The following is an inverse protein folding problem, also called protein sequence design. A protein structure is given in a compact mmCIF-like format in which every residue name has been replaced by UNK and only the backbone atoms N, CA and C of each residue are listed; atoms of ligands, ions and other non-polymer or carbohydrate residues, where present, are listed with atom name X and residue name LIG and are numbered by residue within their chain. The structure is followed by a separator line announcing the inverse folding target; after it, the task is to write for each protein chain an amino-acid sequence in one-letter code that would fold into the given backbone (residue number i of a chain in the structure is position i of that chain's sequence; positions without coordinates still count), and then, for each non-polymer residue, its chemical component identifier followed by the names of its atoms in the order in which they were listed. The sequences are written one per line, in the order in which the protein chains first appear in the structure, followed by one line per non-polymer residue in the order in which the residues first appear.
data_IF_004876519090
#
_entry.id   IF_004876519090
#
_cell.length_a   1.000
_cell.length_b   1.000
_cell.length_c   1.000
_cell.angle_alpha   90.00
_cell.angle_beta   90.00
_cell.angle_gamma   90.00
#
_symmetry.space_group_name_H-M   'P 1'
#
loop_
_entity.id
_entity.type
_entity.pdbx_description
1 polymer ?
#
# COMPACT_ATOMS: atom_id res chain seq x y z
N UNK A 1 6.57 -0.83 0.29
CA UNK A 1 7.28 -1.32 1.42
C UNK A 1 6.97 -1.66 2.49
N UNK A 2 6.19 -3.18 3.04
CA UNK A 2 5.87 -3.48 4.26
C UNK A 2 7.00 -4.69 4.67
N UNK A 3 7.35 -5.09 5.97
CA UNK A 3 7.46 -6.14 6.12
C UNK A 3 6.49 -6.94 6.87
N UNK A 4 6.07 -7.87 6.87
CA UNK A 4 5.70 -8.94 7.52
C UNK A 4 5.94 -10.11 6.48
N UNK A 5 6.89 -10.89 7.54
CA UNK A 5 7.31 -12.44 7.41
C UNK A 5 6.50 -13.49 8.66
N UNK A 6 6.04 -14.74 7.77
CA UNK A 6 6.36 -15.64 7.52
C UNK A 6 5.37 -16.74 7.22
N UNK A 7 6.40 -17.48 6.14
CA UNK A 7 5.49 -18.86 5.52
C UNK A 7 4.66 -19.90 6.36
N UNK A 8 4.12 -20.76 5.34
CA UNK A 8 3.00 -21.89 5.94
C UNK A 8 4.10 -23.65 5.95
N UNK A 9 3.65 -24.22 7.03
CA UNK A 9 3.13 -25.71 6.21
C UNK A 9 1.96 -25.98 6.57
N UNK A 10 1.54 -27.11 5.42
CA UNK A 10 0.20 -27.14 5.88
C UNK A 10 -0.02 -29.17 5.76
N UNK A 11 -0.82 -29.28 6.07
CA UNK A 11 -2.21 -30.47 6.05
C UNK A 11 -3.12 -30.26 5.73
N UNK A 12 -4.26 -31.24 5.40
CA UNK A 12 -4.53 -31.26 3.92
C UNK A 12 -5.99 -31.91 3.55
N UNK A 13 -6.55 -31.28 2.65
CA UNK A 13 -8.21 -31.42 2.03
C UNK A 13 -8.72 -30.62 0.90
N UNK A 14 -8.51 -31.11 -0.07
CA UNK A 14 -9.20 -30.49 -1.44
C UNK A 14 -10.13 -29.03 -1.47
N UNK A 15 -9.54 -28.56 -2.78
CA UNK A 15 -9.13 -28.98 -4.09
C UNK A 15 -8.74 -27.42 -4.06
N UNK A 16 -7.39 -27.94 -5.22
CA UNK A 16 -7.49 -26.76 -6.23
C UNK A 16 -6.29 -25.90 -6.44
N UNK A 17 -5.29 -26.43 -7.04
CA UNK A 17 -4.18 -25.84 -8.25
C UNK A 17 -2.73 -24.62 -7.74
N UNK A 18 -1.76 -25.34 -7.79
CA UNK A 18 -0.46 -24.62 -8.29
C UNK A 18 0.12 -23.73 -7.60
N UNK A 19 1.75 -23.85 -7.99
CA UNK A 19 3.08 -23.81 -7.05
C UNK A 19 4.40 -23.53 -7.46
N UNK A 20 5.25 -23.02 -7.26
CA UNK A 20 5.70 -22.94 -5.68
C UNK A 20 6.75 -22.19 -5.31
N UNK A 21 7.99 -21.43 -5.03
CA UNK A 21 8.67 -21.06 -3.83
C UNK A 21 9.06 -19.80 -4.58
N UNK A 22 9.66 -19.66 -3.12
CA UNK A 22 10.48 -18.46 -2.72
C UNK A 22 11.40 -18.94 -1.97
N UNK A 23 12.58 -18.64 -1.64
CA UNK A 23 13.58 -18.79 -0.49
C UNK A 23 13.71 -17.54 0.26
N UNK A 24 13.95 -17.77 1.38
CA UNK A 24 14.18 -17.02 2.43
C UNK A 24 15.80 -17.03 2.90
N UNK A 25 16.75 -15.52 3.05
CA UNK A 25 17.80 -15.71 4.23
C UNK A 25 17.52 -13.66 4.86
N UNK A 26 18.14 -14.09 5.86
CA UNK A 26 18.20 -11.86 6.12
C UNK A 26 19.16 -11.92 7.27
N UNK A 27 19.47 -10.51 7.28
CA UNK A 27 19.85 -10.25 8.26
C UNK A 27 19.57 -8.94 8.62
N UNK A 28 19.89 -8.02 10.35
CA UNK A 28 19.62 -7.31 10.79
C UNK A 28 20.90 -6.30 10.99
N UNK A 29 21.37 -5.01 10.88
CA UNK A 29 21.71 -4.42 11.11
C UNK A 29 21.67 -2.93 11.86
N UNK A 30 21.70 -2.22 12.88
CA UNK A 30 20.90 -1.02 13.42
C UNK A 30 22.63 -0.01 13.63
N UNK A 31 21.94 1.05 13.05
CA UNK A 31 23.08 1.97 12.69
C UNK A 31 22.53 3.29 12.74
N UNK A 32 22.82 4.71 14.15
CA UNK A 32 21.83 5.47 14.57
C UNK A 32 21.72 6.80 13.47
N UNK A 33 20.91 7.56 13.11
CA UNK A 33 21.40 8.72 12.48
C UNK A 33 22.04 9.82 13.67
N UNK A 34 22.57 10.50 13.59
CA UNK A 34 23.09 11.80 14.49
C UNK A 34 21.87 13.02 14.43
N UNK A 35 21.88 13.58 15.44
CA UNK A 35 20.62 15.05 15.96
C UNK A 35 21.06 15.67 14.19
N UNK A 36 19.72 16.79 13.54
CA UNK A 36 18.74 16.93 14.46
C UNK A 36 17.13 17.43 13.53
N UNK A 37 15.98 17.70 13.57
CA UNK A 37 15.61 19.23 14.42
C UNK A 37 13.98 18.65 15.98
N UNK A 38 13.94 18.95 16.23
CA UNK A 38 12.80 19.19 17.54
C UNK A 38 11.46 19.67 16.48
N UNK A 39 10.31 19.22 16.40
CA UNK A 39 9.07 19.32 17.27
C UNK A 39 8.11 18.45 17.16
N UNK A 40 8.51 16.97 17.96
CA UNK A 40 7.01 16.10 18.38
C UNK A 40 5.89 17.11 18.82
N UNK A 41 4.99 17.61 18.19
CA UNK A 41 3.87 18.09 19.30
C UNK A 41 3.34 17.29 20.00
N UNK A 42 3.28 17.54 21.46
CA UNK A 42 3.03 16.63 22.85
C UNK A 42 1.54 16.79 22.67
N UNK A 43 0.57 15.86 22.19
CA UNK A 43 -0.95 15.56 22.36
C UNK A 43 -1.33 14.70 23.56
N UNK A 44 -1.38 15.62 24.59
CA UNK A 44 -1.78 14.84 26.23
C UNK A 44 -3.47 14.85 25.47
N UNK A 45 -4.20 14.35 25.73
CA UNK A 45 -5.43 14.11 25.51
C UNK A 45 -6.52 15.14 25.90
N UNK A 46 -7.07 15.62 24.82
CA UNK A 46 -7.94 16.67 25.45
C UNK A 46 -9.81 16.28 25.95
N UNK A 47 -10.10 16.91 26.66
CA UNK A 47 -11.30 16.71 27.04
C UNK A 47 -12.42 16.95 25.97
N UNK A 48 -12.69 16.17 24.78
CA UNK A 48 -13.60 16.33 24.15
C UNK A 48 -15.10 15.63 24.35
N UNK A 49 -16.08 16.83 25.13
CA UNK A 49 -17.28 16.28 25.58
C UNK A 49 -18.29 16.13 24.37
N UNK A 50 -18.61 14.65 23.84
CA UNK A 50 -19.76 14.66 22.96
C UNK A 50 -20.47 12.92 22.58
N UNK A 51 -20.86 12.93 22.69
CA UNK A 51 -22.07 11.70 22.35
C UNK A 51 -21.44 10.50 21.62
N UNK A 52 -20.66 10.79 21.10
CA UNK A 52 -19.36 9.71 20.27
C UNK A 52 -18.48 8.85 21.31
N UNK A 53 -18.07 9.70 22.37
CA UNK A 53 -17.63 8.65 23.17
C UNK A 53 -18.09 7.49 23.97
N UNK A 54 -19.28 7.49 23.79
CA UNK A 54 -19.62 6.48 24.42
C UNK A 54 -19.89 5.09 23.97
N UNK A 55 -20.14 5.24 22.55
CA UNK A 55 -19.54 4.25 21.55
C UNK A 55 -18.40 3.74 21.50
N UNK A 56 -17.69 4.17 21.63
CA UNK A 56 -15.51 3.93 21.40
C UNK A 56 -15.32 3.03 22.79
N UNK A 57 -15.94 4.27 23.86
CA UNK A 57 -14.91 3.23 25.32
C UNK A 57 -15.75 2.31 25.45
N UNK A 58 -17.22 2.01 24.77
CA UNK A 58 -17.39 0.02 24.97
C UNK A 58 -17.24 -0.50 23.92
N UNK A 59 -16.45 -0.07 22.77
CA UNK A 59 -15.70 -0.71 21.82
C UNK A 59 -14.44 -1.27 22.78
N UNK A 60 -13.80 -0.51 23.02
CA UNK A 60 -11.93 -0.51 23.30
C UNK A 60 -12.09 -1.64 24.62
N UNK A 61 -13.03 -1.75 25.81
CA UNK A 61 -13.28 -2.32 26.44
C UNK A 61 -13.85 -3.86 26.02
N UNK A 62 -14.70 -4.11 24.71
CA UNK A 62 -15.03 -4.97 24.34
C UNK A 62 -13.63 -5.65 23.35
N UNK A 63 -12.70 -5.21 23.11
CA UNK A 63 -11.44 -5.99 22.29
C UNK A 63 -10.51 -6.07 22.76
N UNK A 64 -10.42 -5.55 24.27
CA UNK A 64 -9.37 -5.55 25.34
C UNK A 64 -9.77 -7.53 25.93
N UNK A 65 -11.25 -7.38 26.12
CA UNK A 65 -11.68 -8.26 27.14
C UNK A 65 -12.14 -9.44 26.36
N UNK A 66 -12.32 -9.51 24.36
CA UNK A 66 -12.11 -10.18 23.19
C UNK A 66 -10.52 -11.15 22.99
N UNK A 67 -9.63 -10.17 23.42
CA UNK A 67 -8.39 -10.72 23.12
C UNK A 67 -7.44 -11.42 24.45
N UNK A 68 -8.70 -11.05 25.36
CA UNK A 68 -8.07 -11.35 27.28
C UNK A 68 -8.95 -13.46 27.14
N UNK A 69 -10.33 -13.17 25.96
CA UNK A 69 -11.04 -14.24 26.20
C UNK A 69 -10.26 -15.43 24.84
N UNK A 70 -10.11 -14.45 24.31
CA UNK A 70 -9.53 -15.96 22.87
C UNK A 70 -8.02 -16.55 23.43
N UNK A 71 -7.35 -15.70 24.62
CA UNK A 71 -6.25 -16.31 25.03
C UNK A 71 -6.86 -17.44 25.91
N UNK A 72 -7.73 -17.10 26.52
CA UNK A 72 -7.90 -18.47 27.56
C UNK A 72 -9.09 -19.70 26.50
N UNK A 73 -9.26 -19.39 26.08
CA UNK A 73 -10.48 -20.24 25.37
C UNK A 73 -10.25 -21.46 24.10
N UNK A 74 -8.72 -21.95 24.16
CA UNK A 74 -7.97 -22.89 23.11
C UNK A 74 -7.42 -23.40 24.03
N UNK A 75 -7.64 -25.16 24.28
CA UNK A 75 -6.84 -25.72 24.06
C UNK A 75 -6.30 -26.03 23.05
N UNK A 76 -5.04 -26.91 22.99
CA UNK A 76 -5.06 -28.07 21.42
C UNK A 76 -5.12 -27.49 19.90
N UNK A 77 -4.36 -26.97 19.10
CA UNK A 77 -3.91 -26.54 17.96
C UNK A 77 -2.58 -25.51 17.55
N UNK A 78 -1.94 -26.69 16.66
CA UNK A 78 -0.44 -26.21 16.36
C UNK A 78 -0.17 -25.23 15.60
N UNK A 79 -1.01 -23.97 15.99
CA UNK A 79 -1.17 -22.03 15.36
C UNK A 79 0.21 -21.62 15.95
N UNK A 80 1.17 -20.93 15.15
CA UNK A 80 2.28 -20.15 15.58
C UNK A 80 1.66 -19.49 16.57
N UNK A 81 1.90 -19.51 17.80
CA UNK A 81 1.59 -18.45 18.90
C UNK A 81 2.77 -17.01 18.54
N UNK A 82 2.11 -16.22 18.27
CA UNK A 82 2.01 -14.62 18.00
C UNK A 82 2.38 -14.23 19.17
N UNK A 83 3.52 -14.54 19.83
CA UNK A 83 3.64 -14.08 21.51
C UNK A 83 3.35 -12.25 21.23
N UNK A 84 2.58 -12.15 21.72
CA UNK A 84 2.10 -9.98 21.48
C UNK A 84 2.87 -10.06 22.33
N UNK A 85 3.64 -8.76 22.16
CA UNK A 85 4.59 -8.04 22.56
C UNK A 85 3.92 -7.56 24.05
N UNK A 86 4.41 -7.66 25.47
CA UNK A 86 4.02 -7.58 26.50
C UNK A 86 3.90 -5.67 26.53
N UNK A 87 4.82 -4.97 26.22
CA UNK A 87 5.33 -3.70 26.14
C UNK A 87 4.21 -2.84 25.02
N UNK A 88 4.05 -3.67 24.13
CA UNK A 88 3.05 -3.23 23.15
C UNK A 88 1.46 -2.91 23.56
N UNK A 89 1.35 -4.33 24.30
CA UNK A 89 -0.19 -4.37 25.32
C UNK A 89 -0.09 -2.86 26.42
N UNK A 90 1.04 -2.82 27.78
CA UNK A 90 0.72 -1.82 28.11
C UNK A 90 1.17 -0.30 27.88
N UNK A 91 1.50 -0.26 26.16
CA UNK A 91 1.20 1.45 25.43
C UNK A 91 0.16 1.31 25.19
N UNK A 92 -0.94 0.32 24.51
CA UNK A 92 -2.11 0.41 24.11
C UNK A 92 -3.12 0.77 25.76
N UNK A 93 -2.66 0.37 26.54
CA UNK A 93 -3.36 1.08 27.92
C UNK A 93 -3.39 1.93 27.63
N UNK A 94 -2.38 3.20 27.33
CA UNK A 94 -2.39 4.71 28.21
C UNK A 94 -2.03 5.10 26.66
N UNK A 95 -1.66 4.90 25.27
CA UNK A 95 -2.07 5.35 23.90
C UNK A 95 -2.94 4.57 22.83
N UNK A 96 -3.29 5.30 22.16
CA UNK A 96 -4.26 4.97 20.89
C UNK A 96 -3.38 5.38 19.95
N UNK A 97 -3.50 4.18 18.92
CA UNK A 97 -2.54 4.23 17.69
C UNK A 97 -3.52 4.43 16.67
N UNK A 98 -3.32 5.22 16.18
CA UNK A 98 -3.76 6.35 15.18
C UNK A 98 -2.99 5.37 13.55
N UNK A 99 -3.62 4.88 12.65
CA UNK A 99 -3.11 4.22 11.64
C UNK A 99 -3.71 4.66 10.12
N UNK A 100 -2.54 5.19 9.67
CA UNK A 100 -3.33 5.80 8.38
C UNK A 100 -2.82 4.56 6.50
N UNK A 101 -3.05 4.35 5.94
CA UNK A 101 -2.40 3.30 4.87
C UNK A 101 -2.54 4.04 3.45
N UNK A 102 -1.45 4.05 2.64
CA UNK A 102 -2.04 4.58 1.35
C UNK A 102 -1.74 2.77 0.36
N UNK A 103 -2.62 2.65 -0.52
CA UNK A 103 -2.65 1.68 -1.14
C UNK A 103 -2.72 1.87 -2.79
N UNK A 104 -2.01 1.46 -3.37
CA UNK A 104 -1.78 1.60 -4.69
C UNK A 104 -1.87 -0.45 -5.43
N UNK A 105 -2.72 0.21 -6.52
CA UNK A 105 -3.68 -0.84 -7.39
C UNK A 105 -2.95 -0.75 -8.41
N UNK A 106 -2.47 -1.81 -8.95
CA UNK A 106 -2.42 -1.98 -10.78
C UNK A 106 -3.81 -2.42 -11.55
N UNK A 107 -4.08 -1.39 -12.03
CA UNK A 107 -5.38 -1.66 -13.06
C UNK A 107 -5.03 -2.66 -14.15
N UNK A 108 -6.26 -4.07 -14.33
CA UNK A 108 -5.99 -4.54 -15.01
C UNK A 108 -6.60 -4.16 -16.42
N UNK A 109 -5.23 -3.41 -17.51
CA UNK A 109 -6.04 -3.11 -18.65
C UNK A 109 -4.67 -3.38 -19.62
N UNK A 110 -5.45 -3.74 -20.63
CA UNK A 110 -4.42 -4.28 -22.17
C UNK A 110 -3.49 -3.18 -22.01
N UNK A 111 -3.83 -1.99 -22.07
CA UNK A 111 -2.43 -1.01 -22.58
C UNK A 111 -2.36 0.17 -21.24
N UNK A 112 -1.05 0.82 -21.25
CA UNK A 112 -0.66 1.44 -20.25
C UNK A 112 -1.37 3.16 -20.19
N UNK A 113 -1.14 3.55 -18.88
CA UNK A 113 -2.08 4.86 -18.68
C UNK A 113 -2.23 6.05 -19.78
N UNK A 114 -1.30 6.38 -20.38
CA UNK A 114 -0.93 7.57 -20.88
C UNK A 114 -0.47 6.94 -22.65
N UNK A 115 -0.11 5.79 -23.05
CA UNK A 115 0.02 5.54 -23.75
C UNK A 115 -0.41 3.98 -24.58
N UNK A 116 0.18 3.55 -25.95
CA UNK A 116 -0.51 2.45 -26.69
C UNK A 116 0.08 1.05 -26.20
N UNK A 117 1.44 1.25 -25.65
CA UNK A 117 1.89 -0.10 -25.03
C UNK A 117 1.15 -0.89 -24.52
N UNK A 118 1.59 -1.99 -24.31
CA UNK A 118 1.38 -3.29 -23.80
C UNK A 118 1.78 -2.79 -21.71
N UNK A 119 0.47 -3.25 -20.98
CA UNK A 119 1.00 -3.43 -19.66
C UNK A 119 0.97 -4.75 -19.35
N UNK A 120 0.78 -5.55 -20.23
CA UNK A 120 1.31 -7.21 -19.79
C UNK A 120 2.67 -7.21 -19.58
N UNK A 121 3.43 -6.60 -18.52
CA UNK A 121 4.81 -6.84 -17.69
C UNK A 121 5.31 -8.55 -18.00
N UNK A 122 4.55 -9.17 -16.79
CA UNK A 122 4.58 -10.46 -16.17
C UNK A 122 4.62 -11.45 -17.22
N UNK A 123 3.60 -11.17 -18.27
CA UNK A 123 3.98 -12.52 -19.35
C UNK A 123 5.11 -13.06 -19.59
N UNK A 124 4.72 -13.98 -20.26
CA UNK A 124 5.81 -15.00 -20.74
C UNK A 124 6.21 -14.72 -21.69
N UNK A 125 8.25 -14.92 -21.96
CA UNK A 125 8.26 -14.05 -22.95
C UNK A 125 8.63 -12.65 -23.07
N UNK A 126 8.22 -11.92 -22.23
CA UNK A 126 8.45 -10.13 -22.30
C UNK A 126 9.82 -10.15 -21.26
N UNK A 127 10.96 -9.43 -22.34
CA UNK A 127 11.93 -9.28 -21.97
C UNK A 127 12.01 -8.00 -21.42
N UNK A 128 13.34 -7.40 -20.65
CA UNK A 128 13.31 -6.02 -20.20
C UNK A 128 13.13 -5.33 -21.44
N UNK A 129 12.71 -4.17 -21.41
CA UNK A 129 12.44 -2.67 -22.15
C UNK A 129 11.68 -2.62 -23.52
N UNK A 130 11.03 -4.06 -23.36
CA UNK A 130 10.55 -4.20 -24.56
C UNK A 130 8.67 -3.72 -24.80
N UNK A 131 8.55 -3.52 -23.61
CA UNK A 131 6.92 -2.99 -23.80
C UNK A 131 6.60 -1.25 -23.26
N UNK A 132 7.90 -0.65 -24.81
CA UNK A 132 7.90 0.93 -24.53
C UNK A 132 7.63 1.28 -25.74
N UNK A 133 7.58 2.83 -25.60
CA UNK A 133 7.56 4.09 -26.56
C UNK A 133 7.86 5.04 -26.23
N UNK A 134 8.23 5.66 -26.81
CA UNK A 134 9.22 7.32 -26.82
C UNK A 134 7.88 7.87 -25.76
N UNK A 135 6.89 8.30 -25.55
CA UNK A 135 5.72 8.64 -24.41
C UNK A 135 6.07 7.96 -23.56
N UNK A 136 6.15 6.82 -23.08
CA UNK A 136 6.48 6.25 -21.02
C UNK A 136 8.31 6.35 -21.04
N UNK A 137 8.58 6.18 -21.64
CA UNK A 137 10.47 6.38 -21.74
C UNK A 137 10.60 8.05 -22.06
N UNK A 138 9.82 9.10 -21.57
CA UNK A 138 9.85 9.97 -22.03
C UNK A 138 10.89 11.06 -22.79
N UNK A 139 10.74 10.43 -23.78
CA UNK A 139 11.72 11.21 -25.27
C UNK A 139 10.93 12.38 -25.63
N UNK A 140 11.50 13.38 -25.67
CA UNK A 140 11.93 14.82 -26.49
C UNK A 140 10.35 14.65 -27.26
N UNK A 141 9.64 15.98 -27.17
CA UNK A 141 8.38 16.05 -27.69
C UNK A 141 7.04 15.38 -27.98
N UNK A 142 7.20 14.20 -27.08
CA UNK A 142 6.18 12.98 -26.82
C UNK A 142 5.12 13.96 -26.00
N UNK A 143 3.46 13.56 -26.06
CA UNK A 143 2.56 13.35 -25.18
C UNK A 143 1.27 12.81 -24.61
N UNK A 144 1.11 12.54 -23.55
CA UNK A 144 0.29 11.18 -22.47
C UNK A 144 -1.05 11.33 -23.48
N UNK A 145 -1.71 10.32 -24.10
CA UNK A 145 -2.90 10.67 -24.44
C UNK A 145 -3.72 9.67 -23.35
N UNK A 146 -4.30 10.03 -22.40
CA UNK A 146 -5.20 9.13 -21.32
C UNK A 146 -5.95 7.95 -21.64
N UNK A 147 -5.61 7.29 -21.05
CA UNK A 147 -6.21 5.76 -21.36
C UNK A 147 -7.51 5.86 -20.86
N UNK A 148 -8.66 5.58 -21.70
CA UNK A 148 -9.75 5.65 -21.00
C UNK A 148 -10.34 4.28 -20.11
N UNK A 149 -10.26 3.15 -20.62
CA UNK A 149 -10.33 2.08 -19.74
C UNK A 149 -9.70 2.27 -18.01
N UNK A 150 -8.38 2.94 -17.89
CA UNK A 150 -8.02 3.34 -16.72
C UNK A 150 -9.15 4.46 -16.19
N UNK A 151 -9.73 5.38 -16.47
CA UNK A 151 -10.84 6.33 -15.99
C UNK A 151 -12.09 5.67 -15.74
N UNK A 152 -12.61 4.67 -16.67
CA UNK A 152 -13.71 3.64 -16.27
C UNK A 152 -13.99 3.08 -15.02
N UNK A 153 -12.31 2.13 -14.90
CA UNK A 153 -11.97 1.42 -13.59
C UNK A 153 -11.71 2.31 -12.29
N UNK A 154 -11.34 3.41 -12.59
CA UNK A 154 -11.00 4.29 -11.48
C UNK A 154 -12.28 4.50 -10.49
N UNK A 155 -13.32 5.23 -11.85
CA UNK A 155 -14.42 5.25 -11.12
C UNK A 155 -14.99 4.37 -10.83
N UNK A 156 -15.84 2.75 -11.22
CA UNK A 156 -15.94 2.17 -11.08
C UNK A 156 -15.60 1.68 -9.41
N UNK A 157 -14.05 1.57 -8.91
CA UNK A 157 -13.25 1.67 -7.76
C UNK A 157 -13.97 2.46 -6.85
N UNK A 158 -14.08 3.84 -7.19
CA UNK A 158 -14.50 5.00 -6.94
C UNK A 158 -16.33 3.95 -5.88
N UNK A 159 -16.73 4.05 -6.89
CA UNK A 159 -18.05 3.38 -6.68
C UNK A 159 -18.24 2.30 -5.88
N UNK A 160 -17.41 1.11 -6.12
CA UNK A 160 -17.01 0.28 -5.02
C UNK A 160 -17.18 0.27 -3.89
N UNK A 161 -15.83 1.53 -3.56
CA UNK A 161 -15.52 2.42 -2.51
C UNK A 161 -16.36 3.19 -1.61
N UNK A 162 -17.84 3.47 -1.89
CA UNK A 162 -18.36 4.30 -1.68
C UNK A 162 -18.26 6.21 -1.80
N UNK A 163 -17.36 5.95 -2.78
CA UNK A 163 -16.63 7.65 -2.69
C UNK A 163 -17.72 8.27 -3.95
N UNK A 164 -18.19 9.41 -3.36
CA UNK A 164 -18.37 10.40 -4.35
C UNK A 164 -17.68 10.81 -5.60
N UNK A 165 -18.35 10.02 -6.44
CA UNK A 165 -17.32 10.17 -8.08
C UNK A 165 -17.66 12.00 -8.16
N UNK A 166 -16.24 12.32 -8.59
CA UNK A 166 -16.06 14.04 -9.28
C UNK A 166 -16.44 14.30 -10.42
N UNK A 167 -17.71 15.17 -10.70
CA UNK A 167 -17.84 15.23 -11.82
C UNK A 167 -16.81 16.06 -13.00
N UNK A 168 -15.97 16.73 -12.64
CA UNK A 168 -14.84 16.96 -12.53
C UNK A 168 -13.17 17.30 -12.30
N UNK A 169 -12.81 16.34 -13.23
CA UNK A 169 -11.55 16.07 -12.65
C UNK A 169 -9.84 16.31 -13.27
N UNK A 170 -9.15 16.42 -13.00
CA UNK A 170 -7.28 17.02 -13.96
C UNK A 170 -6.34 15.66 -13.45
N UNK A 171 -5.49 15.90 -14.40
CA UNK A 171 -4.33 15.53 -14.01
C UNK A 171 -3.16 16.42 -13.54
N UNK A 172 -2.14 16.24 -13.02
CA UNK A 172 -0.70 17.10 -12.49
C UNK A 172 0.44 16.41 -12.10
N UNK A 173 1.20 16.95 -12.45
CA UNK A 173 2.48 16.60 -12.66
C UNK A 173 3.24 16.56 -10.75
N UNK A 174 3.69 15.64 -10.63
CA UNK A 174 4.39 15.18 -9.21
C UNK A 174 5.81 15.30 -9.51
N UNK A 175 6.48 16.46 -9.63
CA UNK A 175 8.02 16.27 -10.34
C UNK A 175 8.89 15.64 -9.35
N UNK A 176 9.96 14.66 -9.67
CA UNK A 176 10.82 14.40 -9.01
C UNK A 176 12.03 13.41 -9.76
N UNK A 177 12.74 13.95 -9.05
CA UNK A 177 14.10 13.25 -9.84
C UNK A 177 14.52 11.73 -9.42
N UNK A 178 14.60 10.61 -10.00
CA UNK A 178 14.76 9.18 -10.15
C UNK A 178 14.91 8.49 -11.26
N UNK A 179 16.05 7.59 -11.01
CA UNK A 179 16.30 6.76 -11.88
C UNK A 179 15.35 5.89 -13.19
N UNK A 180 13.74 5.19 -12.46
CA UNK A 180 12.83 4.74 -12.89
C UNK A 180 11.60 5.74 -13.36
N UNK A 181 12.02 7.21 -13.52
CA UNK A 181 10.98 7.72 -13.91
C UNK A 181 11.45 8.91 -14.78
N UNK A 182 11.41 8.37 -15.85
CA UNK A 182 11.86 8.84 -17.05
C UNK A 182 11.75 10.21 -17.74
N UNK A 183 10.32 10.98 -17.15
CA UNK A 183 9.78 12.10 -17.71
C UNK A 183 10.53 12.94 -16.58
N UNK A 184 11.15 12.63 -15.30
CA UNK A 184 11.56 13.60 -14.03
C UNK A 184 9.77 14.18 -13.15
N UNK A 185 8.86 13.55 -13.79
CA UNK A 185 7.52 13.97 -13.36
C UNK A 185 6.63 12.36 -13.30
N UNK A 186 6.11 12.05 -12.15
CA UNK A 186 4.36 11.14 -12.59
C UNK A 186 3.60 12.05 -12.42
N UNK A 187 2.76 11.51 -13.88
CA UNK A 187 1.36 12.26 -13.96
C UNK A 187 0.24 11.38 -13.23
N UNK A 188 -0.06 11.98 -12.26
CA UNK A 188 -0.92 12.15 -11.31
C UNK A 188 -2.26 12.58 -11.40
N UNK A 189 -2.67 12.81 -9.95
CA UNK A 189 -3.85 14.06 -9.55
C UNK A 189 -3.50 14.55 -8.09
N UNK A 190 -3.89 15.83 -8.17
CA UNK A 190 -3.94 16.30 -6.34
C UNK A 190 -4.68 17.05 -5.97
N UNK A 191 -5.48 17.98 -6.42
CA UNK A 191 -6.62 18.93 -5.89
C UNK A 191 -7.81 18.06 -6.64
N UNK A 192 -7.85 17.23 -7.68
CA UNK A 192 -9.20 17.16 -8.29
C UNK A 192 -8.97 15.66 -8.63
N UNK A 193 -9.01 15.06 -7.48
CA UNK A 193 -8.84 13.52 -7.84
C UNK A 193 -10.40 12.87 -8.84
N UNK A 194 -10.16 12.05 -9.29
CA UNK A 194 -11.83 11.22 -9.31
C UNK A 194 -12.66 10.68 -8.51
N UNK A 195 -12.16 10.20 -7.33
CA UNK A 195 -13.28 10.41 -6.22
C UNK A 195 -13.03 10.33 -4.63
N UNK A 196 -13.44 10.72 -3.94
CA UNK A 196 -13.12 11.54 -2.66
C UNK A 196 -14.73 10.82 -1.18
N UNK A 197 -14.32 10.89 -0.22
CA UNK A 197 -14.95 10.95 0.87
C UNK A 197 -15.38 9.52 0.82
N UNK A 198 -15.28 8.15 0.51
CA UNK A 198 -15.61 6.92 0.85
C UNK A 198 -15.51 6.11 1.81
N UNK A 199 -15.81 4.77 2.08
CA UNK A 199 -15.51 3.84 3.43
C UNK A 199 -15.67 2.65 2.83
N UNK A 200 -14.63 1.70 3.47
CA UNK A 200 -14.43 0.59 3.25
C UNK A 200 -14.99 -0.15 4.59
N UNK A 201 -16.35 -1.07 4.32
CA UNK A 201 -16.86 -1.69 5.61
C UNK A 201 -16.28 -3.03 6.30
N UNK A 202 -15.30 -3.18 7.35
CA UNK A 202 -14.89 -4.27 7.57
C UNK A 202 -15.97 -5.49 8.03
N UNK A 203 -15.37 -6.81 8.15
CA UNK A 203 -16.67 -7.62 8.88
C UNK A 203 -16.97 -7.68 10.13
N UNK A 204 -15.91 -6.89 10.76
CA UNK A 204 -16.10 -6.53 12.20
C UNK A 204 -17.57 -5.26 12.41
N UNK A 205 -17.92 -4.30 11.04
CA UNK A 205 -18.93 -3.61 11.20
C UNK A 205 -18.37 -2.27 11.24
N UNK A 206 -16.89 -2.68 11.65
CA UNK A 206 -16.67 -1.40 11.31
C UNK A 206 -16.33 -0.17 10.52
N UNK A 207 -16.20 0.92 10.02
CA UNK A 207 -15.82 1.45 8.57
C UNK A 207 -14.83 2.46 8.59
N UNK A 208 -13.74 1.88 7.65
CA UNK A 208 -12.46 2.90 7.59
C UNK A 208 -12.66 3.33 6.36
N UNK A 209 -12.33 5.00 6.56
CA UNK A 209 -12.71 6.25 5.58
C UNK A 209 -11.91 6.12 4.65
N UNK A 210 -12.06 6.29 3.82
CA UNK A 210 -11.23 6.33 2.26
C UNK A 210 -11.20 7.70 1.90
N UNK A 211 -10.09 8.67 1.99
CA UNK A 211 -9.91 9.99 2.34
C UNK A 211 -9.99 10.65 0.29
N UNK A 212 -9.40 9.69 -0.90
CA UNK A 212 -9.35 10.10 -1.58
C UNK A 212 -9.01 8.51 -2.52
N UNK A 213 -9.53 8.68 -3.45
CA UNK A 213 -8.94 7.89 -4.95
C UNK A 213 -8.53 8.53 -6.13
N UNK A 214 -7.17 8.13 -6.65
CA UNK A 214 -6.83 9.03 -7.49
C UNK A 214 -6.28 8.25 -8.95
N UNK A 215 -5.97 8.70 -9.72
CA UNK A 215 -5.35 7.97 -11.16
C UNK A 215 -3.95 8.36 -10.93
N UNK A 216 -2.70 7.55 -11.49
CA UNK A 216 -1.24 7.81 -11.61
C UNK A 216 -0.54 6.52 -12.37
N UNK A 217 0.40 6.83 -13.44
CA UNK A 217 1.22 5.83 -13.88
C UNK A 217 1.65 5.50 -12.88
N UNK A 218 2.66 4.20 -12.58
CA UNK A 218 3.53 3.29 -12.31
C UNK A 218 4.68 3.98 -12.26
N UNK A 219 6.01 3.83 -11.98
CA UNK A 219 7.37 4.32 -12.32
C UNK A 219 7.93 2.85 -12.46
N UNK A 220 9.25 2.83 -13.64
CA UNK A 220 9.39 1.50 -13.73
C UNK A 220 10.00 0.84 -12.76
N UNK A 221 10.36 -0.89 -13.35
CA UNK A 221 11.33 -1.27 -12.02
C UNK A 221 12.85 -0.82 -11.91
N UNK A 222 13.16 -0.64 -11.36
CA UNK A 222 14.75 -0.91 -10.62
C UNK A 222 15.24 -2.18 -10.21
N UNK A 223 16.13 -2.46 -10.78
CA UNK A 223 16.81 -3.62 -10.53
C UNK A 223 18.77 -3.13 -9.48
N UNK A 224 18.48 -3.29 -8.19
CA UNK A 224 20.11 -3.68 -7.67
C UNK A 224 21.17 -4.79 -7.45
N UNK A 225 21.77 -4.46 -8.54
CA UNK A 225 23.39 -5.37 -8.87
C UNK A 225 24.52 -4.84 -8.36
N UNK A 226 25.00 -6.42 -8.13
CA UNK A 226 26.27 -5.82 -7.46
C UNK A 226 26.67 -6.32 -5.96
N UNK A 227 25.94 -6.32 -5.36
CA UNK A 227 26.35 -7.46 -3.65
C UNK A 227 24.70 -7.92 -3.92
N UNK A 228 25.31 -8.95 -2.74
CA UNK A 228 23.70 -9.60 -1.66
C UNK A 228 22.91 -8.86 -1.35
N UNK A 229 23.16 -7.90 -0.87
CA UNK A 229 22.01 -6.91 -0.47
C UNK A 229 22.17 -5.18 -1.34
N UNK A 230 21.01 -4.38 -1.03
CA UNK A 230 20.90 -3.43 -0.97
C UNK A 230 22.17 -2.32 -0.69
N UNK A 231 22.34 -2.92 0.65
CA UNK A 231 23.23 -1.86 0.73
C UNK A 231 25.30 -2.82 0.36
N UNK A 232 25.95 -1.85 -0.39
CA UNK A 232 26.94 -2.18 -1.51
C UNK A 232 26.71 -2.96 -2.84
N UNK A 233 25.36 -2.67 -3.44
CA UNK A 233 24.91 -2.90 -4.46
C UNK A 233 25.44 -1.52 -5.52
N UNK A 234 26.86 -2.20 -6.42
CA UNK A 234 27.08 -1.31 -7.50
C UNK A 234 26.48 -0.22 -8.17
N UNK A 235 25.65 -1.41 -9.24
CA UNK A 235 24.60 -0.51 -9.96
C UNK A 235 23.07 -0.73 -9.99
N UNK A 236 22.50 -0.16 -10.93
CA UNK A 236 20.88 -0.49 -10.91
C UNK A 236 20.63 -0.34 -12.57
N UNK A 237 19.94 -1.33 -12.91
CA UNK A 237 19.17 -1.96 -13.34
C UNK A 237 17.90 -1.85 -13.90
N UNK A 238 17.25 -0.96 -14.79
CA UNK A 238 16.10 -0.12 -15.08
C UNK A 238 15.45 -0.62 -16.26
N UNK A 239 13.98 -0.93 -15.87
CA UNK A 239 13.06 -2.22 -17.07
C UNK A 239 11.72 -1.37 -16.96
#
# INVERSE_FOLDING_TARGET
AIRTLFRQRATAGLIGLLQLPILALGFTQFSRPHQSLHSFARVRRPSWSSSWDQKYVNHDARVARSLATKAKKKGSGGGRRTKVNPELVKALETWEPIIGVEVHTQLSTETKAYCGCSSAYFAEGVGPNTNICPVCTGQPGTLPVPNKKVVELAAKTGMALNCKIAPKTKFDRKNYFYPDTPKNYQITQYDYPIAEHGFLELPTGQKVGITRLHMEEDSAKMNHQGAESLAGSTHSLID
#
